data_IF_647564822162
#
_entry.id   IF_647564822162
#
_cell.length_a   1.000
_cell.length_b   1.000
_cell.length_c   1.000
_cell.angle_alpha   90.00
_cell.angle_beta   90.00
_cell.angle_gamma   90.00
#
_symmetry.space_group_name_H-M   'P 1'
#
loop_
_entity.id
_entity.type
_entity.pdbx_description
1 polymer ?
#
# COMPACT_ATOMS: atom_id res chain seq x y z
N UNK A 1 18.57 -22.62 -1.80
CA UNK A 1 18.77 -21.66 -1.28
C UNK A 1 17.79 -20.84 -0.96
N UNK A 2 16.83 -20.88 -0.45
CA UNK A 2 15.98 -19.54 -0.10
C UNK A 2 16.13 -18.46 0.62
N UNK A 3 15.88 -17.97 0.24
CA UNK A 3 15.94 -16.18 0.34
C UNK A 3 15.47 -16.35 1.91
N UNK A 4 15.86 -15.72 3.03
CA UNK A 4 15.41 -15.76 4.57
C UNK A 4 14.01 -14.80 4.40
N UNK A 5 14.04 -13.88 3.41
CA UNK A 5 12.79 -12.83 3.26
C UNK A 5 11.28 -13.22 2.98
N UNK A 6 11.72 -15.22 2.27
CA UNK A 6 10.34 -15.68 1.32
C UNK A 6 9.78 -16.19 2.37
N UNK A 7 9.37 -15.54 3.95
CA UNK A 7 8.62 -16.77 4.54
C UNK A 7 7.29 -16.98 3.84
N UNK A 8 6.88 -17.87 3.25
CA UNK A 8 5.71 -18.40 2.59
C UNK A 8 3.79 -18.05 3.60
N UNK A 9 4.31 -17.42 4.65
CA UNK A 9 2.68 -17.12 5.26
C UNK A 9 2.63 -15.64 5.78
N UNK A 10 3.07 -14.50 4.65
CA UNK A 10 2.66 -13.40 5.10
C UNK A 10 1.37 -13.37 3.72
N UNK A 11 0.13 -13.64 4.21
CA UNK A 11 -0.98 -13.20 3.31
C UNK A 11 -0.98 -12.02 2.76
N UNK A 12 -0.08 -11.56 1.83
CA UNK A 12 0.04 -10.32 0.96
C UNK A 12 -1.26 -9.48 1.07
N UNK A 13 -1.33 -8.39 2.24
CA UNK A 13 -2.19 -7.79 2.04
C UNK A 13 -2.04 -6.67 0.97
N UNK A 14 -3.21 -6.00 0.34
CA UNK A 14 -3.05 -5.43 -0.59
C UNK A 14 -3.98 -4.24 -0.62
N UNK A 15 -3.67 -2.53 -0.92
CA UNK A 15 -4.13 -1.64 -0.79
C UNK A 15 -4.39 -0.87 -1.50
N UNK A 16 -6.01 -0.65 -2.09
CA UNK A 16 -6.13 -0.09 -3.06
C UNK A 16 -6.41 1.54 -2.60
N UNK A 17 -5.62 2.41 -3.46
CA UNK A 17 -5.95 3.72 -3.60
C UNK A 17 -6.41 4.37 -5.13
N UNK A 18 -7.10 5.58 -4.48
CA UNK A 18 -8.12 5.89 -5.70
C UNK A 18 -7.34 7.92 -5.81
N UNK A 19 -6.83 8.55 -6.83
CA UNK A 19 -6.47 9.62 -6.87
C UNK A 19 -7.99 10.58 -6.96
N UNK A 20 -8.27 11.08 -5.99
CA UNK A 20 -9.80 12.21 -6.52
C UNK A 20 -9.64 13.36 -7.51
N UNK A 21 -8.42 13.63 -7.85
CA UNK A 21 -8.25 14.49 -8.86
C UNK A 21 -8.48 14.32 -10.68
N UNK A 22 -7.47 13.09 -10.80
CA UNK A 22 -7.61 11.84 -12.34
C UNK A 22 -8.28 11.04 -12.36
N UNK A 23 -8.71 10.39 -11.01
CA UNK A 23 -9.50 8.95 -10.92
C UNK A 23 -8.68 7.89 -10.93
N UNK A 24 -7.12 7.94 -11.35
CA UNK A 24 -6.41 6.60 -11.22
C UNK A 24 -6.43 5.86 -10.02
N UNK A 25 -6.48 4.99 -10.63
CA UNK A 25 -6.71 3.58 -9.43
C UNK A 25 -5.19 3.24 -8.81
N UNK A 26 -4.58 2.71 -7.94
CA UNK A 26 -3.44 2.34 -7.42
C UNK A 26 -3.42 0.98 -6.71
N UNK A 27 -2.24 0.09 -6.62
CA UNK A 27 -2.74 -1.34 -5.73
C UNK A 27 -1.43 -1.59 -5.11
N UNK A 28 -0.98 -1.44 -4.08
CA UNK A 28 -0.12 -1.14 -3.22
C UNK A 28 0.47 -2.25 -2.72
N UNK A 29 1.29 -2.81 -2.26
CA UNK A 29 1.93 -4.18 -1.22
C UNK A 29 2.00 -3.67 0.51
N UNK A 30 1.32 -4.56 0.76
CA UNK A 30 0.97 -3.96 2.47
C UNK A 30 2.66 -3.69 2.88
N UNK A 31 3.58 -4.31 2.75
CA UNK A 31 4.94 -4.00 2.77
C UNK A 31 5.59 -2.84 3.11
N UNK A 32 4.93 -2.12 1.29
CA UNK A 32 5.44 -1.00 1.26
C UNK A 32 4.59 -0.10 1.87
N UNK A 33 3.39 -0.22 2.58
CA UNK A 33 2.74 0.64 3.03
C UNK A 33 3.22 0.63 4.31
N UNK A 34 3.92 -0.34 5.15
CA UNK A 34 4.92 -0.18 6.44
C UNK A 34 5.58 0.17 6.72
N UNK A 35 6.82 0.06 5.35
CA UNK A 35 7.95 0.82 5.18
C UNK A 35 7.75 2.45 4.78
N UNK A 36 7.04 2.52 4.15
CA UNK A 36 6.30 4.51 4.51
C UNK A 36 5.82 4.77 5.71
N UNK A 37 5.11 4.34 6.55
CA UNK A 37 4.92 4.52 7.69
C UNK A 37 5.47 4.65 8.64
N UNK A 38 6.87 4.00 8.73
CA UNK A 38 8.02 4.17 9.60
C UNK A 38 8.99 5.19 9.65
N UNK A 39 8.43 6.56 8.73
CA UNK A 39 9.34 7.50 8.69
C UNK A 39 8.56 8.47 8.85
N UNK A 40 7.17 8.02 9.45
CA UNK A 40 6.33 8.91 9.47
C UNK A 40 5.48 9.26 10.80
N UNK A 41 4.75 10.58 11.33
CA UNK A 41 4.10 10.20 12.40
C UNK A 41 3.05 10.54 12.13
N UNK A 42 2.45 9.03 12.33
CA UNK A 42 1.21 9.21 11.43
C UNK A 42 0.47 8.11 12.93
N UNK A 43 -1.01 8.56 12.85
CA UNK A 43 -1.73 7.85 14.11
C UNK A 43 -1.90 6.70 13.79
N UNK A 44 -2.16 5.58 14.94
CA UNK A 44 -2.64 4.32 14.79
C UNK A 44 -3.93 4.25 13.66
N UNK A 45 -4.28 3.44 13.22
CA UNK A 45 -5.38 3.67 11.97
C UNK A 45 -5.09 4.66 10.75
N UNK A 46 -4.14 5.59 10.84
CA UNK A 46 -4.21 6.19 9.18
C UNK A 46 -3.12 6.04 8.59
N UNK A 47 -3.18 5.68 7.55
CA UNK A 47 -2.82 5.61 6.22
C UNK A 47 -1.65 6.65 5.29
N UNK A 48 -0.38 6.22 4.88
CA UNK A 48 0.15 7.41 4.52
C UNK A 48 -0.21 7.42 3.38
N UNK A 49 0.03 8.86 2.98
CA UNK A 49 -0.44 9.62 1.96
C UNK A 49 0.55 8.93 0.84
N UNK A 50 -0.37 8.81 -0.51
CA UNK A 50 0.76 7.78 -1.36
C UNK A 50 0.31 8.77 -2.46
N UNK A 51 1.70 9.42 -3.40
CA UNK A 51 1.50 10.03 -4.55
C UNK A 51 1.03 9.54 -5.96
N UNK A 52 -0.39 10.15 -6.78
CA UNK A 52 -0.66 9.95 -8.01
C UNK A 52 0.22 9.87 -8.82
N UNK A 53 0.75 8.62 -10.08
CA UNK A 53 1.38 8.36 -10.68
C UNK A 53 1.34 9.67 -11.55
N UNK A 54 0.49 9.86 -11.82
CA UNK A 54 -0.47 10.97 -13.24
C UNK A 54 -0.35 12.38 -13.06
N UNK A 55 -0.45 12.65 -11.60
CA UNK A 55 -0.32 14.65 -11.40
C UNK A 55 -0.43 14.71 -10.25
N UNK A 56 0.21 14.10 -9.42
CA UNK A 56 0.95 13.85 -8.17
C UNK A 56 0.01 14.33 -7.45
N UNK A 57 -0.90 14.18 -7.48
CA UNK A 57 -1.84 14.59 -5.78
C UNK A 57 -2.29 13.55 -4.96
N UNK A 58 -2.10 13.93 -3.55
CA UNK A 58 -2.33 12.57 -3.53
C UNK A 58 -3.36 11.80 -3.10
N UNK A 59 -3.23 10.52 -3.12
CA UNK A 59 -4.14 9.31 -3.68
C UNK A 59 -5.13 9.23 -2.00
N UNK A 60 -6.13 8.93 -1.94
CA UNK A 60 -6.94 8.15 -0.77
C UNK A 60 -7.28 6.71 -0.89
N UNK A 61 -7.10 6.13 0.11
CA UNK A 61 -7.14 4.80 0.41
C UNK A 61 -8.57 4.58 0.46
N UNK A 62 -8.64 3.32 -0.17
CA UNK A 62 -10.14 2.84 -0.19
C UNK A 62 -10.26 1.63 0.67
N UNK A 63 -9.77 0.83 0.14
CA UNK A 63 -9.76 -0.54 0.91
C UNK A 63 -8.76 -1.47 0.45
N UNK A 64 -8.73 -2.54 2.06
CA UNK A 64 -7.64 -3.67 1.95
C UNK A 64 -8.19 -5.01 1.15
N UNK A 65 -7.46 -5.64 0.33
CA UNK A 65 -7.50 -7.21 0.01
C UNK A 65 -6.19 -8.08 -0.21
N UNK A 66 -6.68 -9.36 0.20
CA UNK A 66 -5.89 -9.97 0.90
C UNK A 66 -5.91 -11.27 -0.83
N UNK A 67 -4.62 -10.95 -1.49
CA UNK A 67 -4.08 -12.09 -2.98
C UNK A 67 -3.78 -13.35 -2.01
N UNK A 68 -4.33 -14.12 -3.14
CA UNK A 68 -3.68 -15.52 -2.95
C UNK A 68 -2.44 -15.54 -3.50
N UNK A 69 -0.68 -16.14 -2.93
CA UNK A 69 0.18 -16.33 -3.74
C UNK A 69 -0.22 -18.07 -4.89
N UNK A 70 0.12 -17.41 -6.72
CA UNK A 70 -0.03 -18.45 -6.96
C UNK A 70 0.33 -19.85 -7.37
#
# INVERSE_FOLDING_TARGET
MELPFHSQEEREEWYKFECPKCGKKDEVPGFVIDEFAMGKDLKEGEMPGVACPECNAEMKFKFTFKREPY
#
